data_IF_913382347935
#
_entry.id   IF_913382347935
#
_cell.length_a   1.000
_cell.length_b   1.000
_cell.length_c   1.000
_cell.angle_alpha   90.00
_cell.angle_beta   90.00
_cell.angle_gamma   90.00
#
_symmetry.space_group_name_H-M   'P 1'
#
loop_
_entity.id
_entity.type
_entity.pdbx_description
1 polymer ?
#
# COMPACT_ATOMS: atom_id res chain seq x y z
N UNK A 1 2.41 -35.24 4.47
CA UNK A 1 3.57 -34.58 3.19
C UNK A 1 4.25 -33.57 3.90
N UNK A 2 5.13 -33.25 2.96
CA UNK A 2 6.66 -32.47 3.16
C UNK A 2 6.05 -31.40 2.79
N UNK A 3 5.36 -29.93 3.41
CA UNK A 3 5.61 -28.27 3.43
C UNK A 3 6.66 -28.14 3.32
N UNK A 4 6.94 -28.03 1.53
CA UNK A 4 8.24 -27.41 0.74
C UNK A 4 8.17 -26.00 1.43
N UNK A 5 9.23 -25.69 2.38
CA UNK A 5 9.76 -24.10 2.45
C UNK A 5 10.07 -23.78 1.13
N UNK A 6 9.72 -22.56 0.30
CA UNK A 6 10.41 -21.60 -0.06
C UNK A 6 11.69 -21.25 -0.09
N UNK A 7 12.63 -21.33 -0.60
CA UNK A 7 14.27 -20.57 -0.07
C UNK A 7 14.44 -19.69 0.33
N UNK A 8 15.08 -19.59 1.43
CA UNK A 8 14.88 -17.84 2.28
C UNK A 8 13.47 -17.63 3.23
N UNK A 9 12.11 -18.69 2.37
CA UNK A 9 10.95 -18.48 3.82
C UNK A 9 10.61 -18.91 4.83
N UNK A 10 10.04 -18.26 5.69
CA UNK A 10 9.68 -18.85 7.42
C UNK A 10 8.50 -19.46 7.26
N UNK A 11 8.54 -20.59 7.91
CA UNK A 11 7.76 -21.86 8.02
C UNK A 11 6.84 -21.69 9.40
N UNK A 12 5.76 -21.47 9.42
CA UNK A 12 5.13 -21.19 10.62
C UNK A 12 3.43 -22.23 11.16
N UNK A 13 4.01 -22.82 11.96
CA UNK A 13 2.94 -23.80 11.97
C UNK A 13 2.26 -23.70 13.54
N UNK A 14 0.66 -23.34 13.23
CA UNK A 14 -0.25 -23.05 14.35
C UNK A 14 -0.38 -24.15 15.14
N UNK A 15 0.10 -24.98 16.08
CA UNK A 15 -0.92 -25.67 16.57
C UNK A 15 -2.19 -25.27 17.51
N UNK A 16 -3.41 -25.98 17.13
CA UNK A 16 -4.61 -25.57 17.37
C UNK A 16 -5.43 -26.89 18.31
N UNK A 17 -4.19 -27.95 18.46
CA UNK A 17 -4.83 -29.02 19.11
C UNK A 17 -5.57 -28.92 20.55
N UNK A 18 -5.35 -28.15 21.15
CA UNK A 18 -5.06 -27.57 22.64
C UNK A 18 -5.36 -26.26 22.80
N UNK A 19 -7.07 -26.03 23.04
CA UNK A 19 -7.24 -24.52 23.55
C UNK A 19 -8.99 -24.34 23.35
N UNK A 20 -9.22 -23.41 23.88
CA UNK A 20 -10.81 -22.90 24.09
C UNK A 20 -11.17 -22.53 22.66
N UNK A 21 -11.86 -22.66 21.89
CA UNK A 21 -12.62 -22.45 20.71
C UNK A 21 -12.35 -20.96 19.76
N UNK A 22 -12.01 -19.95 21.11
CA UNK A 22 -11.88 -18.48 21.29
C UNK A 22 -10.75 -18.19 20.45
N UNK A 23 -9.86 -18.92 21.60
CA UNK A 23 -8.01 -18.76 21.38
C UNK A 23 -8.14 -19.37 19.92
N UNK A 24 -8.92 -20.03 19.74
CA UNK A 24 -8.13 -21.10 18.02
C UNK A 24 -8.89 -20.26 17.11
N UNK A 25 -9.74 -19.43 17.06
CA UNK A 25 -10.74 -18.50 15.90
C UNK A 25 -9.63 -17.34 16.26
N UNK A 26 -9.51 -16.99 17.35
CA UNK A 26 -8.19 -15.98 17.11
C UNK A 26 -6.75 -15.76 16.52
N UNK A 27 -6.05 -17.59 17.01
CA UNK A 27 -4.91 -17.55 16.54
C UNK A 27 -4.81 -17.75 14.85
N UNK A 28 -5.89 -18.47 14.34
CA UNK A 28 -6.22 -18.47 12.54
C UNK A 28 -6.28 -17.03 12.79
N UNK A 29 -7.19 -16.43 12.53
CA UNK A 29 -7.34 -14.41 12.32
C UNK A 29 -5.53 -13.95 12.38
N UNK A 30 -5.02 -14.19 13.10
CA UNK A 30 -3.70 -13.57 13.59
C UNK A 30 -2.56 -14.20 12.62
N UNK A 31 -2.86 -15.72 12.32
CA UNK A 31 -1.97 -15.92 11.32
C UNK A 31 -2.00 -15.78 9.91
N UNK A 32 -3.62 -15.68 9.94
CA UNK A 32 -3.88 -14.88 8.40
C UNK A 32 -3.38 -13.49 7.95
N UNK A 33 -3.45 -12.70 9.29
CA UNK A 33 -3.30 -11.28 9.14
C UNK A 33 -1.63 -11.46 8.72
N UNK A 34 -0.73 -12.17 9.11
CA UNK A 34 0.36 -12.09 9.10
C UNK A 34 0.66 -12.85 7.84
N UNK A 35 0.13 -13.40 6.85
CA UNK A 35 -0.04 -13.74 5.78
C UNK A 35 -0.24 -13.03 4.47
N UNK A 36 -1.24 -12.27 5.16
CA UNK A 36 -1.67 -11.50 4.09
C UNK A 36 -0.55 -9.93 4.35
N UNK A 37 -0.02 -9.59 5.30
CA UNK A 37 0.94 -8.23 5.88
C UNK A 37 2.23 -8.95 4.90
N UNK A 38 2.49 -9.76 5.04
CA UNK A 38 4.14 -10.67 4.60
C UNK A 38 4.04 -10.76 2.92
N UNK A 39 2.66 -11.01 2.21
CA UNK A 39 2.31 -11.54 0.45
C UNK A 39 2.01 -9.57 0.30
N UNK A 40 1.38 -8.79 0.98
CA UNK A 40 1.31 -7.52 0.48
C UNK A 40 3.06 -6.61 0.52
N UNK A 41 3.49 -6.91 1.66
CA UNK A 41 5.20 -6.56 1.65
C UNK A 41 5.95 -7.29 0.35
N UNK A 42 5.74 -8.12 -0.10
CA UNK A 42 6.55 -8.72 -1.01
C UNK A 42 5.64 -8.79 -2.70
N UNK A 43 4.78 -8.18 -2.79
CA UNK A 43 4.03 -7.14 -4.16
C UNK A 43 3.14 -8.92 -4.66
N UNK A 44 2.20 -8.98 -3.10
CA UNK A 44 1.05 -9.69 -3.30
C UNK A 44 1.15 -11.28 -3.72
N UNK A 45 2.14 -11.93 -4.72
CA UNK A 45 2.39 -13.14 -5.31
C UNK A 45 3.86 -13.55 -4.48
N UNK A 46 4.78 -12.78 -3.81
CA UNK A 46 5.93 -13.29 -3.65
C UNK A 46 5.52 -13.50 -1.82
N UNK A 47 4.48 -13.80 -1.87
CA UNK A 47 5.07 -14.11 0.21
C UNK A 47 5.76 -15.10 0.54
N UNK A 48 6.70 -14.93 1.40
CA UNK A 48 7.26 -15.76 2.01
C UNK A 48 6.99 -16.30 3.08
N UNK A 49 5.94 -16.10 3.81
CA UNK A 49 6.04 -17.00 4.87
C UNK A 49 4.56 -18.45 4.75
N UNK A 50 4.66 -20.02 4.31
CA UNK A 50 4.54 -20.64 4.08
C UNK A 50 3.53 -21.17 5.75
N UNK A 51 2.37 -20.99 5.78
CA UNK A 51 2.04 -21.20 6.65
C UNK A 51 1.15 -22.35 6.60
N UNK A 52 1.05 -23.52 8.12
CA UNK A 52 -0.01 -24.34 8.26
C UNK A 52 -0.72 -24.21 9.75
N UNK A 53 -1.85 -25.14 9.86
CA UNK A 53 -2.32 -25.24 11.75
C UNK A 53 -2.38 -27.15 11.44
N UNK A 54 -2.11 -27.29 12.91
CA UNK A 54 -1.79 -28.50 13.22
C UNK A 54 -3.33 -28.93 14.30
N UNK A 55 -3.96 -29.86 14.00
CA UNK A 55 -5.24 -30.38 14.76
C UNK A 55 -4.74 -32.04 15.10
N UNK A 56 -4.46 -32.07 16.38
CA UNK A 56 -4.13 -33.58 16.94
C UNK A 56 -6.15 -34.17 16.99
N UNK A 57 -5.79 -36.00 17.18
CA UNK A 57 -7.17 -36.41 17.46
C UNK A 57 -7.93 -35.77 18.80
N UNK A 58 -8.77 -35.84 19.12
CA UNK A 58 -9.89 -35.38 20.48
C UNK A 58 -8.74 -36.54 21.23
N UNK A 59 -8.75 -36.10 22.58
CA UNK A 59 -8.66 -36.90 23.57
C UNK A 59 -10.12 -38.03 24.57
N UNK A 60 -10.15 -38.80 24.15
CA UNK A 60 -11.26 -40.25 24.37
C UNK A 60 -10.69 -40.63 25.79
N UNK A 61 -11.49 -40.33 26.81
CA UNK A 61 -11.08 -40.97 28.13
C UNK A 61 -10.73 -42.51 28.43
N UNK A 62 -9.52 -43.17 27.99
CA UNK A 62 -8.83 -44.30 27.98
C UNK A 62 -7.94 -44.84 27.14
N UNK A 63 -6.05 -44.07 27.92
CA UNK A 63 -5.38 -44.39 28.19
C UNK A 63 -4.47 -44.80 26.50
N UNK A 64 -4.97 -43.80 25.34
CA UNK A 64 -3.91 -44.19 24.18
C UNK A 64 -2.61 -43.53 24.12
N UNK A 65 -1.94 -44.17 24.32
CA UNK A 65 -0.47 -43.73 24.27
C UNK A 65 -0.02 -43.33 23.05
N UNK A 66 -0.38 -43.00 21.77
CA UNK A 66 0.26 -42.43 20.43
C UNK A 66 -1.37 -42.01 19.50
N UNK A 67 -0.74 -40.05 19.48
CA UNK A 67 -2.35 -39.25 18.64
C UNK A 67 -1.88 -39.40 17.60
N UNK A 68 -2.41 -39.26 16.42
CA UNK A 68 -2.29 -38.68 15.44
C UNK A 68 -2.55 -37.20 15.29
N UNK A 69 -1.24 -36.46 14.41
CA UNK A 69 -1.76 -35.11 14.16
C UNK A 69 -1.93 -34.70 12.63
N UNK A 70 -2.77 -34.11 12.15
CA UNK A 70 -2.71 -33.79 11.01
C UNK A 70 -2.27 -32.29 11.12
N UNK A 71 -1.39 -32.20 9.85
CA UNK A 71 -0.95 -30.99 9.36
C UNK A 71 -1.51 -30.44 8.27
N UNK A 72 -2.49 -29.28 8.10
CA UNK A 72 -3.05 -28.68 7.06
C UNK A 72 -2.47 -27.16 6.78
N UNK A 73 -2.05 -27.61 4.96
CA UNK A 73 -1.85 -25.86 4.94
C UNK A 73 -2.26 -24.97 4.87
N UNK A 74 -2.49 -23.82 5.01
CA UNK A 74 -2.95 -22.61 5.30
C UNK A 74 -2.80 -21.46 4.78
N UNK A 75 -3.19 -21.24 3.72
CA UNK A 75 -2.89 -19.86 2.33
C UNK A 75 -4.21 -19.13 2.44
N UNK A 76 -3.88 -17.76 2.20
CA UNK A 76 -4.79 -17.16 2.34
C UNK A 76 -4.70 -15.86 1.07
N UNK A 77 -5.44 -15.30 0.24
CA UNK A 77 -5.20 -14.66 -1.23
C UNK A 77 -5.21 -13.37 -0.31
N UNK A 78 -4.01 -12.88 -0.92
CA UNK A 78 -3.89 -11.16 -1.14
C UNK A 78 -4.63 -10.86 -2.16
N UNK A 79 -5.02 -9.03 -2.59
CA UNK A 79 -5.34 -8.45 -3.54
C UNK A 79 -4.39 -7.09 -3.46
N UNK A 80 -4.17 -6.88 -4.45
CA UNK A 80 -3.49 -5.48 -4.78
C UNK A 80 -4.81 -4.32 -4.89
N UNK A 81 -4.67 -4.18 -3.07
CA UNK A 81 -6.24 -2.98 -2.99
C UNK A 81 -5.75 -2.33 -1.33
N UNK A 82 -6.17 -0.98 -1.67
CA UNK A 82 -5.64 0.06 -0.40
C UNK A 82 -6.51 -0.43 0.41
N UNK A 83 -5.85 -0.95 1.75
CA UNK A 83 -6.29 -2.01 2.70
C UNK A 83 -7.62 -0.54 3.82
N UNK A 84 -7.34 0.88 3.48
CA UNK A 84 -7.87 1.47 4.37
C UNK A 84 -8.81 2.94 3.17
N UNK A 85 -9.88 3.33 3.42
CA UNK A 85 -10.13 4.23 2.78
C UNK A 85 -9.68 5.72 2.66
N UNK A 86 -9.31 6.53 2.01
CA UNK A 86 -9.20 8.17 1.83
C UNK A 86 -9.82 8.84 2.71
N UNK A 87 -11.02 8.48 2.60
CA UNK A 87 -11.94 9.41 3.67
C UNK A 87 -11.46 8.97 5.10
N UNK A 88 -10.98 7.76 5.82
CA UNK A 88 -10.96 7.67 6.72
C UNK A 88 -9.21 8.01 7.32
N UNK A 89 -8.67 8.65 6.56
CA UNK A 89 -7.20 8.93 7.00
C UNK A 89 -6.41 9.44 8.53
N UNK A 90 -7.53 10.74 8.16
CA UNK A 90 -7.26 11.20 9.62
C UNK A 90 -8.02 10.95 10.80
N UNK A 91 -8.91 9.91 11.06
CA UNK A 91 -9.04 8.87 11.94
C UNK A 91 -7.82 7.95 12.09
N UNK A 92 -7.89 7.19 11.02
CA UNK A 92 -6.80 6.26 11.46
C UNK A 92 -5.71 6.24 11.86
N UNK A 93 -4.92 8.20 12.21
CA UNK A 93 -3.68 8.29 12.26
C UNK A 93 -3.80 8.18 13.79
N UNK A 94 -4.72 8.52 14.39
CA UNK A 94 -5.03 9.19 15.78
C UNK A 94 -4.90 7.46 16.37
N UNK A 95 -3.87 7.28 17.34
CA UNK A 95 -3.54 5.99 18.37
C UNK A 95 -4.77 5.95 18.81
N UNK A 96 -5.29 6.78 19.39
CA UNK A 96 -6.45 6.46 20.05
C UNK A 96 -7.99 6.26 19.92
N UNK A 97 -8.00 5.88 18.51
CA UNK A 97 -8.76 5.69 18.01
C UNK A 97 -9.53 3.91 18.60
N UNK A 98 -7.94 3.23 18.37
CA UNK A 98 -7.79 2.11 17.95
C UNK A 98 -7.85 1.94 19.61
N UNK A 99 -8.19 2.34 20.47
CA UNK A 99 -8.44 1.77 21.76
C UNK A 99 -9.47 2.40 22.27
N UNK A 100 -10.00 1.48 23.18
CA UNK A 100 -11.62 1.46 23.95
C UNK A 100 -10.98 2.34 25.53
N UNK A 101 -11.17 3.51 25.71
CA UNK A 101 -10.69 4.24 26.60
C UNK A 101 -11.62 5.05 27.54
N UNK A 102 -11.30 5.58 28.29
CA UNK A 102 -12.22 7.02 28.78
C UNK A 102 -11.85 8.14 28.15
N UNK A 103 -11.98 9.29 28.11
CA UNK A 103 -11.77 10.99 27.52
C UNK A 103 -10.29 10.86 28.26
N UNK A 104 -9.93 10.93 29.56
CA UNK A 104 -8.35 11.27 30.03
C UNK A 104 -7.80 10.57 29.32
N UNK A 105 -7.64 9.16 29.45
CA UNK A 105 -6.98 8.10 28.93
C UNK A 105 -6.46 8.51 27.06
N UNK A 106 -7.83 8.83 26.51
CA UNK A 106 -7.49 9.30 25.02
C UNK A 106 -6.48 10.32 24.81
N UNK A 107 -6.77 11.63 25.70
CA UNK A 107 -5.69 12.70 25.76
C UNK A 107 -4.29 12.30 26.22
N UNK A 108 -4.27 11.58 27.18
CA UNK A 108 -3.11 11.07 27.62
C UNK A 108 -2.46 10.47 25.48
N UNK A 109 -2.52 9.35 25.69
CA UNK A 109 -2.53 8.42 24.02
C UNK A 109 -2.27 9.62 23.03
N UNK A 110 -3.33 10.74 22.97
CA UNK A 110 -3.26 11.18 21.91
C UNK A 110 -2.27 12.35 22.08
N UNK A 111 -1.31 12.61 23.32
CA UNK A 111 -0.26 13.80 23.37
C UNK A 111 1.04 13.01 23.26
N UNK A 112 0.78 11.52 24.31
CA UNK A 112 2.33 10.85 23.48
C UNK A 112 2.17 10.22 22.60
N UNK A 113 2.01 9.98 21.41
CA UNK A 113 1.87 9.57 20.25
C UNK A 113 1.78 10.54 18.68
N UNK A 114 1.50 11.83 19.12
CA UNK A 114 1.60 13.40 18.18
C UNK A 114 2.64 12.83 17.38
N UNK A 115 3.78 12.62 17.53
CA UNK A 115 5.13 12.48 16.65
C UNK A 115 4.70 11.16 15.39
N UNK A 116 4.63 10.11 16.20
CA UNK A 116 3.78 8.82 15.67
C UNK A 116 2.83 8.95 14.43
N UNK A 117 1.90 9.77 14.98
CA UNK A 117 0.37 10.44 14.41
C UNK A 117 0.88 11.18 12.83
N UNK A 118 1.83 11.90 13.46
CA UNK A 118 2.21 12.64 11.78
C UNK A 118 3.04 12.12 11.15
N UNK A 119 3.84 11.00 11.09
CA UNK A 119 4.70 10.37 10.59
C UNK A 119 3.79 9.69 9.73
N UNK A 120 2.78 8.41 10.57
CA UNK A 120 1.52 7.58 9.60
C UNK A 120 0.89 8.85 8.63
N UNK A 121 0.30 9.43 9.11
CA UNK A 121 -0.59 10.35 8.44
C UNK A 121 0.49 10.57 7.13
N UNK A 122 1.47 11.36 7.30
CA UNK A 122 2.39 11.27 5.92
C UNK A 122 2.48 9.98 5.16
N UNK A 123 2.45 8.60 5.95
CA UNK A 123 3.03 7.55 5.09
C UNK A 123 1.28 7.25 4.24
N UNK A 124 0.88 7.58 5.07
CA UNK A 124 -0.90 6.61 4.41
C UNK A 124 -1.28 7.88 3.33
N UNK A 125 -0.88 9.19 3.14
CA UNK A 125 -1.17 10.03 2.53
C UNK A 125 -0.45 9.98 1.59
N UNK A 126 0.94 9.44 1.29
CA UNK A 126 1.86 9.19 0.37
C UNK A 126 1.27 7.92 -0.40
N UNK A 127 0.76 6.87 0.47
CA UNK A 127 0.57 5.39 -0.17
C UNK A 127 -0.45 5.65 -0.58
N UNK A 128 -1.59 6.38 -0.37
CA UNK A 128 -2.65 6.78 -1.31
C UNK A 128 -2.77 6.98 -2.20
N UNK A 129 -1.70 8.29 -2.56
CA UNK A 129 -1.22 8.59 -4.01
C UNK A 129 -0.39 7.80 -4.48
N UNK A 130 0.36 6.65 -4.17
CA UNK A 130 1.20 5.97 -4.46
C UNK A 130 0.34 4.72 -5.25
N UNK A 131 -0.04 4.35 -4.87
CA UNK A 131 -1.33 2.99 -4.99
C UNK A 131 -2.22 3.61 -6.15
N UNK A 132 -2.58 5.16 -6.10
CA UNK A 132 -3.90 5.17 -6.80
C UNK A 132 -2.97 5.34 -8.71
N UNK A 133 -1.49 5.67 -7.98
CA UNK A 133 -0.88 6.24 -9.55
C UNK A 133 -0.58 4.57 -9.87
N UNK A 134 -0.82 3.69 -9.35
CA UNK A 134 0.06 2.20 -9.89
C UNK A 134 -2.01 2.13 -10.70
N UNK A 135 -2.87 2.35 -9.67
CA UNK A 135 -4.61 1.34 -9.79
C UNK A 135 -4.99 1.93 -11.15
N UNK A 136 -4.59 3.55 -11.56
CA UNK A 136 -5.52 3.92 -12.54
C UNK A 136 -4.19 4.71 -13.11
N UNK A 137 -3.03 4.18 -13.58
CA UNK A 137 -2.13 3.95 -14.97
C UNK A 137 -2.00 5.06 -14.57
N UNK A 138 -1.04 5.69 -14.25
CA UNK A 138 -0.36 7.14 -13.61
C UNK A 138 1.02 6.78 -13.55
N UNK A 139 1.90 6.23 -13.97
CA UNK A 139 3.14 6.01 -13.56
C UNK A 139 3.93 7.01 -13.60
N UNK A 140 3.87 8.22 -14.49
CA UNK A 140 5.05 9.27 -14.11
C UNK A 140 4.86 10.12 -12.70
N UNK A 141 4.12 10.06 -12.08
CA UNK A 141 3.73 10.37 -10.55
C UNK A 141 5.01 10.22 -9.67
N UNK A 142 5.81 9.07 -9.99
CA UNK A 142 6.48 8.07 -9.24
C UNK A 142 7.66 9.12 -9.57
N UNK A 143 8.35 9.75 -10.72
CA UNK A 143 9.16 10.34 -10.96
C UNK A 143 9.58 12.06 -10.13
N UNK A 144 8.67 12.20 -9.80
CA UNK A 144 7.90 13.68 -8.80
C UNK A 144 8.48 13.42 -7.52
N UNK A 145 8.93 14.08 -6.40
CA UNK A 145 9.52 13.70 -5.27
C UNK A 145 7.95 14.96 -4.73
N UNK A 146 7.61 15.71 -5.55
CA UNK A 146 6.69 16.82 -4.82
C UNK A 146 5.17 16.01 -4.90
N UNK A 147 4.89 14.86 -5.78
CA UNK A 147 3.90 14.13 -5.99
C UNK A 147 3.94 12.78 -4.53
N UNK A 148 4.85 12.05 -4.84
CA UNK A 148 5.47 10.78 -4.01
C UNK A 148 6.62 10.76 -3.68
N UNK A 149 6.33 10.71 -1.86
CA UNK A 149 7.96 10.26 -1.50
C UNK A 149 8.26 9.35 -1.29
N UNK A 150 9.20 8.63 -1.94
CA UNK A 150 9.35 6.89 -1.89
C UNK A 150 10.70 7.04 -0.67
N UNK A 151 11.22 7.68 -0.14
CA UNK A 151 12.10 7.68 1.45
C UNK A 151 11.58 7.96 2.69
N UNK A 152 10.17 7.86 2.38
CA UNK A 152 9.27 8.16 4.16
C UNK A 152 9.88 6.52 4.49
N UNK A 153 10.11 6.66 6.31
CA UNK A 153 11.05 6.05 6.68
C UNK A 153 9.77 4.85 7.76
N UNK A 154 8.70 3.67 6.65
CA UNK A 154 7.99 3.04 7.09
C UNK A 154 8.52 2.26 8.20
N UNK A 155 9.37 1.68 8.12
CA UNK A 155 10.02 0.75 9.20
C UNK A 155 10.20 0.86 10.61
N UNK A 156 10.36 2.60 10.97
CA UNK A 156 10.42 3.66 11.94
C UNK A 156 9.09 3.53 12.28
N UNK A 157 7.82 4.00 11.45
CA UNK A 157 6.58 4.18 11.79
C UNK A 157 6.18 2.67 12.12
N UNK A 158 6.13 1.69 11.33
CA UNK A 158 5.92 0.29 12.15
C UNK A 158 6.37 -0.35 13.76
N UNK A 159 7.86 -0.05 13.71
CA UNK A 159 8.49 0.03 14.92
C UNK A 159 8.13 0.94 16.23
N UNK A 160 7.89 1.97 16.42
CA UNK A 160 6.79 2.83 17.02
C UNK A 160 5.50 2.29 17.56
N UNK A 161 4.73 1.73 15.99
CA UNK A 161 3.23 1.35 16.19
C UNK A 161 3.31 -0.05 17.19
N UNK A 162 4.12 -0.67 16.98
CA UNK A 162 4.77 -2.13 17.44
C UNK A 162 5.06 -1.57 18.86
N UNK A 163 5.92 -0.68 19.42
CA UNK A 163 6.40 -0.40 20.69
C UNK A 163 4.78 0.16 21.50
N UNK A 164 4.38 1.02 20.73
CA UNK A 164 2.66 1.65 21.21
C UNK A 164 2.18 0.12 22.14
N UNK A 165 1.93 -0.89 20.65
CA UNK A 165 0.82 -2.09 21.43
C UNK A 165 1.32 -2.55 22.32
N UNK A 166 3.01 -2.94 22.38
CA UNK A 166 3.31 -3.37 23.51
C UNK A 166 3.42 -2.65 24.97
N UNK A 167 2.99 -2.09 24.97
CA UNK A 167 3.12 -0.82 26.02
C UNK A 167 1.63 -0.77 26.24
N UNK A 168 0.63 -0.74 25.54
CA UNK A 168 -0.58 -1.22 25.86
C UNK A 168 -0.86 -2.56 26.55
N UNK A 169 -0.23 -3.35 26.49
CA UNK A 169 -0.17 -4.63 26.76
C UNK A 169 0.29 -4.99 28.36
N UNK A 170 1.04 -4.09 28.77
CA UNK A 170 2.23 -3.91 29.94
C UNK A 170 1.23 -3.18 30.97
N UNK A 171 0.37 -2.24 30.32
CA UNK A 171 -0.49 -1.29 30.94
C UNK A 171 -1.34 -2.70 31.47
N UNK A 172 -1.92 -2.85 31.96
CA UNK A 172 -3.09 -3.78 32.30
C UNK A 172 -3.53 -3.71 33.91
N UNK A 173 -4.68 -3.14 33.97
CA UNK A 173 -4.71 -2.55 35.18
C UNK A 173 -5.45 -4.08 36.06
N UNK A 174 -4.85 -4.17 37.25
CA UNK A 174 -5.44 -5.84 38.16
C UNK A 174 -5.78 -4.30 39.78
N UNK A 175 -7.41 -5.07 39.49
CA UNK A 175 -7.72 -4.66 40.89
C UNK A 175 -8.33 -5.90 41.53
N UNK A 176 -8.62 -5.67 42.83
CA UNK A 176 -8.80 -6.71 43.59
C UNK A 176 -10.08 -6.32 43.74
N UNK A 177 -10.75 -7.44 43.31
CA UNK A 177 -12.46 -8.07 44.00
C UNK A 177 -12.64 -8.32 44.74
N UNK A 178 -13.85 -8.36 45.51
CA UNK A 178 -14.46 -9.00 47.25
C UNK A 178 -14.00 -10.24 46.95
N UNK A 179 -13.48 -10.88 48.18
CA UNK A 179 -13.01 -12.42 48.07
C UNK A 179 -11.95 -13.07 47.37
N UNK A 180 -10.79 -12.06 47.38
CA UNK A 180 -9.66 -12.87 46.66
C UNK A 180 -9.28 -13.30 45.14
N UNK A 181 -10.12 -12.64 44.37
CA UNK A 181 -10.23 -12.43 42.85
C UNK A 181 -9.39 -11.49 42.27
N UNK A 182 -8.59 -11.23 41.37
CA UNK A 182 -7.80 -10.96 40.78
C UNK A 182 -8.62 -10.52 39.84
N UNK A 183 -9.36 -8.79 38.94
CA UNK A 183 -10.20 -8.75 37.98
C UNK A 183 -8.78 -8.00 37.14
N UNK A 184 -8.32 -8.13 35.91
CA UNK A 184 -7.42 -7.76 34.52
C UNK A 184 -8.24 -7.56 33.71
N UNK A 185 -8.19 -5.81 33.95
CA UNK A 185 -8.70 -5.22 32.77
C UNK A 185 -8.17 -5.16 31.58
N UNK A 186 -8.66 -5.96 30.38
CA UNK A 186 -8.23 -6.07 29.07
C UNK A 186 -8.41 -4.68 28.23
N UNK A 187 -7.88 -4.02 27.49
CA UNK A 187 -7.81 -3.53 26.89
C UNK A 187 -8.64 -3.76 25.29
N UNK A 188 -9.71 -3.10 25.01
CA UNK A 188 -10.24 -3.54 23.87
C UNK A 188 -9.66 -2.69 22.56
N UNK A 189 -9.14 -4.08 21.55
CA UNK A 189 -8.62 -2.96 20.52
C UNK A 189 -9.44 -3.17 19.06
N UNK A 190 -9.43 -2.33 18.54
CA UNK A 190 -10.78 -2.31 17.07
C UNK A 190 -9.22 -2.85 15.87
N UNK A 191 -8.79 -4.19 16.40
CA UNK A 191 -8.00 -4.91 15.37
C UNK A 191 -8.08 -4.98 14.27
N UNK A 192 -9.70 -4.74 13.62
CA UNK A 192 -9.77 -5.37 12.25
C UNK A 192 -8.97 -3.83 11.47
N UNK A 193 -9.11 -2.53 11.92
CA UNK A 193 -8.29 -1.25 11.17
C UNK A 193 -7.21 -1.25 11.76
N UNK A 194 -7.09 -1.67 13.52
CA UNK A 194 -4.99 -2.07 13.36
C UNK A 194 -4.47 -3.05 11.93
N UNK A 195 -4.79 -4.01 11.65
CA UNK A 195 -4.41 -4.86 10.55
C UNK A 195 -4.54 -4.41 9.55
N UNK A 196 -5.48 -3.50 9.35
CA UNK A 196 -5.61 -2.61 7.70
C UNK A 196 -4.40 -1.33 7.89
N UNK A 197 -4.10 -1.06 9.27
CA UNK A 197 -2.95 -0.53 9.37
C UNK A 197 -1.53 -0.54 8.81
N UNK A 198 -1.36 -2.03 9.21
CA UNK A 198 -0.44 -2.81 9.30
C UNK A 198 0.16 -3.21 8.15
N UNK A 199 -1.22 -3.85 7.01
CA UNK A 199 -1.32 -4.13 5.60
C UNK A 199 -0.83 -2.98 4.94
N UNK A 200 -1.36 -1.74 4.64
CA UNK A 200 -1.23 -0.53 4.30
C UNK A 200 0.61 0.17 4.86
N UNK A 201 1.12 -0.17 5.76
CA UNK A 201 2.43 0.08 5.72
C UNK A 201 3.31 -0.91 5.15
N UNK A 202 2.79 -2.40 5.19
CA UNK A 202 3.27 -3.39 3.92
C UNK A 202 3.32 -3.11 2.47
N UNK A 203 1.83 -2.66 2.70
CA UNK A 203 1.90 -2.00 1.14
C UNK A 203 3.04 -1.07 0.53
N UNK A 204 2.60 -0.22 1.38
CA UNK A 204 3.69 1.12 1.14
C UNK A 204 5.65 0.17 1.24
N UNK A 205 5.89 0.00 1.87
CA UNK A 205 6.89 -0.57 1.83
C UNK A 205 7.51 -1.71 0.55
N UNK A 206 6.41 -2.10 -0.03
CA UNK A 206 6.78 -2.57 -1.02
C UNK A 206 6.87 -1.89 -2.41
N UNK A 207 5.86 -1.12 -2.37
CA UNK A 207 5.63 0.31 -3.00
C UNK A 207 7.06 0.65 -3.27
N UNK A 208 7.69 1.51 -2.13
CA UNK A 208 8.74 2.13 -1.31
C UNK A 208 10.04 1.45 -2.28
N UNK A 209 10.20 -0.05 -2.49
CA UNK A 209 11.54 -1.35 -2.35
C UNK A 209 11.30 -0.93 -3.94
N UNK A 210 10.34 -1.36 -4.92
CA UNK A 210 10.11 -1.20 -6.56
C UNK A 210 9.65 -0.58 -7.45
N UNK A 211 9.41 0.83 -6.58
CA UNK A 211 10.17 1.98 -6.92
C UNK A 211 11.26 2.70 -6.40
N UNK A 212 12.18 2.00 -5.58
CA UNK A 212 13.40 2.43 -5.21
C UNK A 212 14.45 3.01 -6.27
N UNK A 213 14.84 4.12 -5.94
CA UNK A 213 15.82 4.65 -6.85
C UNK A 213 14.66 5.75 -8.14
N UNK A 214 13.70 5.76 -8.07
CA UNK A 214 12.73 6.44 -9.04
C UNK A 214 12.55 7.71 -8.03
N UNK A 215 12.18 8.79 -8.61
CA UNK A 215 13.01 10.22 -7.99
C UNK A 215 13.79 10.74 -7.62
N UNK A 216 14.06 12.17 -7.13
CA UNK A 216 15.21 13.11 -7.41
C UNK A 216 15.72 13.26 -8.36
N UNK A 217 15.67 14.17 -9.32
CA UNK A 217 15.35 15.27 -10.49
C UNK A 217 15.75 14.00 -11.44
N UNK A 218 15.56 12.85 -11.63
CA UNK A 218 15.57 11.91 -12.09
C UNK A 218 14.77 12.58 -13.66
N UNK A 219 14.98 12.39 -14.55
CA UNK A 219 13.68 12.45 -15.93
C UNK A 219 13.55 11.12 -15.84
N UNK A 220 11.89 11.11 -16.42
CA UNK A 220 11.60 9.81 -16.83
C UNK A 220 11.65 9.76 -18.39
N UNK A 221 12.08 8.82 -18.80
CA UNK A 221 12.28 8.48 -20.13
C UNK A 221 11.41 8.00 -20.54
N UNK A 222 10.57 7.64 -21.60
CA UNK A 222 9.48 6.74 -22.07
C UNK A 222 9.98 5.23 -22.34
N UNK A 223 10.89 5.01 -22.03
CA UNK A 223 11.55 3.17 -22.90
C UNK A 223 11.49 3.22 -21.22
N UNK A 224 11.68 3.56 -20.32
CA UNK A 224 12.28 3.07 -18.46
C UNK A 224 10.49 3.37 -18.48
N UNK A 225 9.98 3.92 -18.39
CA UNK A 225 8.45 3.95 -18.12
C UNK A 225 7.77 3.24 -18.61
N UNK A 226 7.78 2.93 -20.02
CA UNK A 226 7.33 2.05 -20.88
C UNK A 226 7.75 -0.03 -19.72
N UNK A 227 8.97 0.00 -19.61
CA UNK A 227 9.91 -0.97 -19.45
C UNK A 227 8.91 -1.83 -17.79
N UNK A 228 9.65 -0.12 -17.54
CA UNK A 228 9.27 -0.56 -15.89
C UNK A 228 8.06 -0.83 -15.49
N UNK A 229 6.77 -0.24 -15.97
CA UNK A 229 5.84 -0.24 -15.30
C UNK A 229 4.83 -1.36 -16.12
N UNK A 230 5.43 -2.10 -17.18
CA UNK A 230 4.66 -2.82 -17.81
C UNK A 230 5.11 -4.40 -16.91
N UNK A 231 6.09 -4.39 -15.86
CA UNK A 231 6.83 -5.40 -15.01
C UNK A 231 6.02 -5.38 -14.06
N UNK A 232 5.51 -4.35 -13.45
CA UNK A 232 4.67 -3.82 -12.01
C UNK A 232 3.59 -4.05 -12.63
N UNK A 233 2.85 -3.76 -13.32
CA UNK A 233 1.28 -4.44 -13.64
C UNK A 233 1.27 -5.53 -14.19
N UNK A 234 1.90 -6.34 -14.78
CA UNK A 234 2.00 -7.68 -15.00
C UNK A 234 1.93 -8.66 -13.79
N UNK A 235 2.69 -7.92 -12.95
CA UNK A 235 3.03 -8.64 -11.45
C UNK A 235 1.69 -8.40 -10.91
N UNK A 236 1.25 -7.24 -10.96
CA UNK A 236 -0.16 -7.29 -10.24
C UNK A 236 -1.45 -7.29 -10.80
N UNK A 237 -1.25 -8.25 -12.14
CA UNK A 237 -2.36 -8.50 -13.09
C UNK A 237 -3.25 -7.65 -13.50
N UNK A 238 -2.48 -6.41 -13.91
CA UNK A 238 -3.35 -4.81 -14.26
C UNK A 238 -2.94 -5.00 -15.16
N UNK A 239 -3.34 -5.96 -16.38
CA UNK A 239 -2.05 -6.11 -17.56
C UNK A 239 -2.86 -5.16 -19.02
N UNK A 240 -4.03 -4.83 -18.57
CA UNK A 240 -5.15 -2.96 -19.38
C UNK A 240 -4.45 -2.08 -19.02
N UNK A 241 -3.63 -1.74 -17.73
CA UNK A 241 -3.35 -0.50 -18.01
C UNK A 241 -1.71 -0.85 -18.12
N UNK A 242 -0.60 -1.60 -18.64
CA UNK A 242 0.28 -1.27 -19.14
C UNK A 242 -0.12 -1.45 -20.98
N UNK A 243 -1.00 -2.16 -21.35
CA UNK A 243 -1.99 -1.02 -22.78
C UNK A 243 -1.71 -0.02 -23.41
N UNK A 244 -2.65 0.31 -22.03
CA UNK A 244 -3.09 1.74 -22.20
C UNK A 244 -2.05 2.79 -21.89
N UNK A 245 -0.85 2.39 -21.18
CA UNK A 245 0.19 3.27 -21.04
C UNK A 245 1.40 2.68 -22.21
N UNK A 246 1.31 2.05 -23.16
CA UNK A 246 2.01 1.53 -23.89
C UNK A 246 1.42 2.04 -25.54
N UNK A 247 0.33 2.21 -25.48
CA UNK A 247 -0.45 3.37 -26.49
C UNK A 247 -0.16 4.69 -26.35
N UNK A 248 -0.05 5.23 -25.47
CA UNK A 248 -0.32 6.98 -25.05
C UNK A 248 1.28 7.05 -25.34
N UNK A 249 2.17 6.24 -25.10
CA UNK A 249 3.55 6.83 -24.80
C UNK A 249 4.46 6.44 -26.76
N UNK A 250 3.68 5.34 -27.03
CA UNK A 250 3.79 5.33 -28.74
C UNK A 250 3.29 6.15 -29.91
N UNK A 251 2.48 6.97 -29.15
CA UNK A 251 1.52 8.48 -29.64
C UNK A 251 2.53 9.42 -29.64
N UNK A 252 3.03 9.59 -28.30
CA UNK A 252 4.41 10.43 -28.13
C UNK A 252 6.31 10.21 -28.86
N UNK A 253 5.94 8.76 -28.76
CA UNK A 253 7.19 8.63 -29.74
C UNK A 253 7.04 8.72 -31.21
N UNK A 254 5.74 8.82 -31.96
CA UNK A 254 5.73 9.04 -32.99
C UNK A 254 6.10 10.25 -33.94
N UNK A 255 5.93 11.50 -32.93
CA UNK A 255 6.28 12.38 -32.32
C UNK A 255 7.52 13.43 -32.27
N UNK A 256 8.56 12.35 -32.49
CA UNK A 256 9.59 12.05 -31.92
C UNK A 256 10.63 13.38 -32.89
N UNK A 257 10.15 13.49 -33.64
CA UNK A 257 10.58 14.62 -34.97
C UNK A 257 11.08 16.11 -34.51
N UNK A 258 9.56 16.20 -34.20
CA UNK A 258 8.66 17.25 -33.86
C UNK A 258 9.16 18.27 -31.97
N UNK A 259 9.49 17.13 -31.35
CA UNK A 259 10.30 17.70 -30.47
C UNK A 259 11.84 18.48 -30.30
N UNK A 260 12.18 19.77 -29.82
CA UNK A 260 13.00 20.22 -29.36
C UNK A 260 14.09 19.48 -28.64
N UNK A 261 15.09 19.86 -29.06
CA UNK A 261 16.54 19.41 -28.27
C UNK A 261 16.93 20.47 -27.20
N UNK A 262 17.05 19.53 -25.58
CA UNK A 262 17.92 20.89 -25.13
C UNK A 262 16.68 21.59 -24.36
N UNK A 263 15.51 21.84 -24.63
CA UNK A 263 14.62 22.72 -24.46
C UNK A 263 12.89 21.89 -23.67
N UNK A 264 12.38 21.88 -23.03
CA UNK A 264 10.86 21.79 -22.76
C UNK A 264 9.88 22.12 -23.13
N UNK A 265 8.96 21.86 -23.89
CA UNK A 265 7.90 22.06 -24.41
C UNK A 265 6.53 21.21 -23.86
N UNK A 266 5.41 22.15 -23.60
CA UNK A 266 4.15 21.67 -23.20
C UNK A 266 3.76 20.37 -24.32
N UNK A 267 3.50 19.32 -23.64
CA UNK A 267 2.92 17.68 -24.65
C UNK A 267 1.73 18.82 -25.78
N UNK A 268 0.98 19.30 -25.11
CA UNK A 268 -0.27 19.63 -26.11
C UNK A 268 0.21 20.36 -27.14
N UNK A 269 1.48 21.04 -27.04
CA UNK A 269 1.79 21.66 -28.39
C UNK A 269 2.50 21.10 -29.94
N UNK A 270 2.73 19.48 -29.32
CA UNK A 270 2.85 18.36 -30.36
C UNK A 270 1.58 18.12 -30.85
N UNK A 271 0.36 18.40 -30.61
CA UNK A 271 -0.71 17.94 -30.97
C UNK A 271 -1.58 19.11 -31.61
N UNK A 272 -1.02 20.20 -31.83
CA UNK A 272 -2.10 21.68 -31.98
C UNK A 272 -2.27 21.11 -33.44
N UNK A 273 -1.99 19.94 -34.23
CA UNK A 273 -2.16 19.99 -35.78
C UNK A 273 -3.34 18.89 -36.26
N UNK A 274 -3.70 17.94 -35.00
CA UNK A 274 -4.82 16.56 -35.76
C UNK A 274 -5.95 16.99 -35.37
N UNK A 275 -6.65 18.01 -34.61
CA UNK A 275 -7.79 18.76 -34.48
C UNK A 275 -7.96 19.79 -34.66
N UNK A 276 -8.74 19.75 -36.15
CA UNK A 276 -9.24 21.33 -36.80
C UNK A 276 -10.56 21.74 -35.67
N UNK A 277 -10.00 22.83 -34.71
CA UNK A 277 -10.51 22.96 -33.55
C UNK A 277 -11.00 24.35 -34.43
N UNK A 278 -12.25 24.26 -35.53
CA UNK A 278 -13.26 25.13 -35.97
C UNK A 278 -14.61 25.30 -35.50
N UNK A 279 -14.07 24.71 -33.70
CA UNK A 279 -15.85 25.08 -33.13
C UNK A 279 -15.31 25.87 -31.57
N UNK A 280 -16.06 25.70 -30.71
CA UNK A 280 -15.38 26.64 -29.05
C UNK A 280 -15.37 25.34 -28.59
N UNK A 281 -14.31 25.47 -27.61
CA UNK A 281 -13.49 24.42 -26.83
C UNK A 281 -13.90 23.59 -26.19
N UNK A 282 -14.99 22.64 -27.25
CA UNK A 282 -15.30 21.10 -25.69
C UNK A 282 -14.36 21.02 -24.57
N UNK A 283 -15.00 22.21 -23.46
CA UNK A 283 -14.44 21.72 -22.14
C UNK A 283 -14.47 20.28 -22.11
N UNK A 284 -13.70 19.53 -22.31
CA UNK A 284 -13.05 18.10 -22.00
C UNK A 284 -12.58 18.57 -20.18
N UNK A 285 -13.11 17.78 -18.73
CA UNK A 285 -12.74 17.52 -18.20
C UNK A 285 -11.50 17.33 -17.75
N UNK A 286 -10.71 18.29 -17.54
CA UNK A 286 -8.67 17.83 -17.24
C UNK A 286 -8.63 16.45 -16.76
N UNK A 287 -9.62 16.69 -15.59
CA UNK A 287 -9.70 15.27 -14.75
C UNK A 287 -9.59 13.98 -15.48
N UNK A 288 -10.53 13.87 -16.04
CA UNK A 288 -10.83 12.82 -16.81
C UNK A 288 -10.25 12.61 -18.06
N UNK A 289 -9.33 13.45 -18.59
CA UNK A 289 -8.25 12.86 -19.48
C UNK A 289 -7.35 12.45 -19.38
N UNK A 290 -6.57 12.98 -17.89
CA UNK A 290 -5.60 12.90 -16.81
C UNK A 290 -5.80 10.99 -16.39
N UNK A 291 -6.79 11.09 -16.35
CA UNK A 291 -6.60 9.25 -16.12
C UNK A 291 -7.00 8.43 -17.27
N UNK A 292 -7.81 9.32 -18.40
CA UNK A 292 -8.04 8.70 -19.81
C UNK A 292 -6.75 8.42 -20.33
N UNK A 293 -5.95 8.89 -20.32
CA UNK A 293 -4.31 8.71 -21.17
C UNK A 293 -3.33 8.75 -20.18
N UNK A 294 -3.74 7.49 -18.94
CA UNK A 294 -2.11 7.11 -18.71
C UNK A 294 -1.71 8.50 -17.54
N UNK A 295 -1.97 9.30 -17.20
CA UNK A 295 -1.37 10.61 -16.45
C UNK A 295 -0.97 11.53 -17.91
N UNK A 296 -0.63 11.10 -19.16
CA UNK A 296 -0.22 12.04 -19.72
C UNK A 296 -0.80 13.13 -20.47
N UNK A 297 -1.88 13.88 -19.23
CA UNK A 297 -2.66 15.14 -19.84
C UNK A 297 -1.96 15.50 -20.75
N UNK A 298 -2.11 16.46 -21.99
CA UNK A 298 -1.66 17.43 -22.81
C UNK A 298 -1.17 18.54 -22.17
N UNK A 299 -1.95 19.37 -21.35
CA UNK A 299 -1.49 20.34 -20.63
C UNK A 299 -0.91 20.45 -19.82
N UNK A 300 -0.85 19.31 -18.54
CA UNK A 300 0.04 18.84 -17.57
C UNK A 300 1.34 18.25 -17.42
N UNK A 301 1.60 17.40 -18.94
CA UNK A 301 2.94 17.05 -19.48
C UNK A 301 4.02 17.95 -20.03
N UNK A 302 5.24 18.01 -20.06
CA UNK A 302 6.55 18.69 -20.54
C UNK A 302 6.45 17.82 -21.28
N UNK A 303 7.63 17.48 -22.39
CA UNK A 303 8.36 17.01 -23.08
C UNK A 303 9.52 17.43 -23.74
N UNK A 304 11.12 17.04 -23.64
CA UNK A 304 11.88 17.43 -23.77
C UNK A 304 12.74 16.22 -24.73
N UNK A 305 13.37 16.32 -26.15
CA UNK A 305 14.61 15.35 -26.32
C UNK A 305 15.80 15.04 -25.56
N UNK A 306 16.07 14.16 -24.79
CA UNK A 306 17.51 14.11 -24.06
C UNK A 306 18.25 13.00 -24.56
N UNK A 307 19.34 13.44 -25.63
CA UNK A 307 19.47 12.64 -26.91
C UNK A 307 19.39 11.82 -27.79
N UNK A 308 19.20 10.66 -27.86
CA UNK A 308 18.10 9.62 -28.29
C UNK A 308 16.60 9.12 -27.69
N UNK A 309 16.78 9.36 -26.57
CA UNK A 309 15.85 9.76 -25.66
C UNK A 309 14.57 10.50 -25.49
N UNK A 310 13.30 9.94 -25.08
CA UNK A 310 12.40 11.05 -24.75
C UNK A 310 12.06 11.47 -23.61
N UNK A 311 12.19 12.33 -23.01
CA UNK A 311 11.94 12.71 -21.27
C UNK A 311 10.38 13.45 -21.26
N UNK A 312 9.78 12.81 -20.39
CA UNK A 312 8.60 13.87 -19.94
C UNK A 312 8.91 13.83 -18.32
N UNK A 313 8.35 15.05 -18.21
CA UNK A 313 7.91 15.55 -16.69
C UNK A 313 6.46 16.20 -16.62
N UNK A 314 5.97 15.96 -15.19
CA UNK A 314 5.15 17.34 -15.18
C UNK A 314 5.05 18.77 -15.07
N UNK A 315 4.42 19.60 -15.22
CA UNK A 315 4.08 21.25 -15.12
C UNK A 315 4.67 20.89 -13.30
N UNK A 316 5.39 21.41 -13.23
CA UNK A 316 6.11 22.00 -11.84
C UNK A 316 4.40 22.48 -10.90
N UNK A 317 4.45 24.05 -12.05
CA UNK A 317 3.07 24.77 -11.10
C UNK A 317 1.70 23.75 -11.34
N UNK A 318 1.71 22.53 -12.11
CA UNK A 318 0.37 21.73 -12.19
C UNK A 318 0.45 20.60 -11.08
N UNK A 319 2.02 20.48 -9.89
CA UNK A 319 1.76 19.14 -8.98
C UNK A 319 0.20 19.48 -7.97
N UNK A 320 0.36 20.53 -7.03
CA UNK A 320 -0.96 20.52 -6.79
C UNK A 320 -2.68 20.38 -6.78
N UNK A 321 -2.22 20.67 -8.37
CA UNK A 321 -3.61 19.75 -8.74
C UNK A 321 -3.12 18.31 -9.16
N UNK A 322 -2.35 17.62 -9.66
CA UNK A 322 -2.41 16.50 -9.99
C UNK A 322 -2.58 15.64 -8.85
N UNK A 323 -1.87 16.05 -7.60
CA UNK A 323 -1.77 15.47 -6.38
C UNK A 323 -2.83 15.35 -5.75
N UNK A 324 -4.29 16.43 -6.08
CA UNK A 324 -5.76 16.21 -5.77
C UNK A 324 -6.32 15.35 -6.27
N UNK A 325 -6.26 15.13 -7.67
CA UNK A 325 -6.94 14.23 -8.52
C UNK A 325 -6.17 12.96 -7.84
N UNK A 326 -5.18 12.65 -7.52
CA UNK A 326 -4.49 11.20 -7.11
C UNK A 326 -5.05 10.98 -6.02
N UNK A 327 -5.64 11.97 -4.98
CA UNK A 327 -6.03 11.33 -3.51
C UNK A 327 -7.27 11.20 -3.98
N UNK A 328 -8.18 11.91 -4.98
CA UNK A 328 -9.61 11.02 -5.14
C UNK A 328 -10.40 10.98 -6.51
N UNK A 329 -9.49 9.98 -7.42
CA UNK A 329 -9.52 10.00 -8.64
C UNK A 329 -10.97 9.81 -8.80
N UNK A 330 -11.85 8.98 -8.19
CA UNK A 330 -13.50 9.11 -8.42
C UNK A 330 -14.78 10.30 -8.18
N UNK A 331 -13.92 11.60 -8.10
CA UNK A 331 -14.76 12.80 -7.56
C UNK A 331 -15.11 13.62 -8.73
#
# INVERSE_FOLDING_TARGET
ERIRGREGGVKLVADISTGHNIYIASMLEALRAIIVYDKLGNGVTGGKVDAAYAVSEPVASGGVQSRRIFINEYDVKAFFALPIKPQNLDTLTKLEYYVECDGDNKKRISRETEDTRRKLKDLLDNLAVAFNSIRYNVPLAFYHTGLIRLDLKAVEVEEELVAFLKKLEEIKPVSESKQNEYVVTVTNLKWKDLFNLFYSIALFKWISNEMGGLGGNKLASVTELKKKFTQIYNMLGLSLNSRFLERDLNEIENKKNEIQDGEWTPLKDLFRGEGGEKGPPRTSDPKRNFFAHSGLERTVVEVKKCGEEICLRYNEQKLGEIRSWLLEPEG
#
